data_IF_927858601806
#
_entry.id   IF_927858601806
#
_cell.length_a   1.000
_cell.length_b   1.000
_cell.length_c   1.000
_cell.angle_alpha   90.00
_cell.angle_beta   90.00
_cell.angle_gamma   90.00
#
_symmetry.space_group_name_H-M   'P 1'
#
loop_
_entity.id
_entity.type
_entity.pdbx_description
1 polymer ?
#
# COMPACT_ATOMS: atom_id res chain seq x y z
N UNK A 1 -22.95 3.50 -10.36
CA UNK A 1 -23.19 2.94 -9.11
C UNK A 1 -22.40 3.37 -8.13
N UNK A 2 -22.82 3.59 -7.20
CA UNK A 2 -21.78 4.58 -5.92
C UNK A 2 -21.44 3.61 -4.85
N UNK A 3 -20.61 2.87 -4.73
CA UNK A 3 -20.08 1.41 -3.69
C UNK A 3 -20.55 2.59 -2.88
N UNK A 4 -20.69 2.23 -1.63
CA UNK A 4 -20.16 2.59 -0.53
C UNK A 4 -20.23 1.76 0.55
N UNK A 5 -18.62 1.43 0.94
CA UNK A 5 -18.36 0.84 1.41
C UNK A 5 -18.24 0.94 3.43
N UNK A 6 -19.22 0.28 3.85
CA UNK A 6 -19.93 0.32 5.39
C UNK A 6 -18.74 -0.66 6.49
N UNK A 7 -18.22 -1.90 5.44
CA UNK A 7 -17.70 -2.87 6.24
C UNK A 7 -17.13 -3.52 4.87
N UNK A 8 -15.82 -4.76 5.90
CA UNK A 8 -15.06 -4.91 4.81
C UNK A 8 -15.40 -5.94 3.98
N UNK A 9 -15.34 -5.96 2.76
CA UNK A 9 -15.24 -6.27 1.41
C UNK A 9 -14.01 -7.34 0.78
N UNK A 10 -13.21 -7.29 1.46
CA UNK A 10 -12.35 -8.19 1.00
C UNK A 10 -12.05 -9.06 -0.12
N UNK A 11 -12.91 -9.95 0.13
CA UNK A 11 -13.56 -11.13 -0.78
C UNK A 11 -13.94 -10.38 -2.21
N UNK A 12 -15.09 -9.63 -1.77
CA UNK A 12 -16.23 -9.13 -3.08
C UNK A 12 -15.10 -8.31 -3.63
N UNK A 13 -14.10 -7.48 -3.19
CA UNK A 13 -13.43 -6.73 -4.34
C UNK A 13 -12.24 -7.66 -4.86
N UNK A 14 -11.96 -8.39 -4.42
CA UNK A 14 -10.76 -9.29 -5.19
C UNK A 14 -11.98 -10.26 -6.33
N UNK A 15 -13.03 -10.40 -6.04
CA UNK A 15 -13.68 -11.21 -7.40
C UNK A 15 -14.00 -10.22 -8.20
N UNK A 16 -13.82 -9.10 -8.30
CA UNK A 16 -13.88 -7.81 -9.15
C UNK A 16 -13.25 -7.78 -10.07
N UNK A 17 -11.97 -8.18 -9.70
CA UNK A 17 -10.56 -8.09 -10.77
C UNK A 17 -10.22 -9.81 -11.18
N UNK A 18 -11.28 -10.19 -10.98
CA UNK A 18 -10.94 -11.93 -11.34
C UNK A 18 -11.11 -12.87 -10.65
N UNK A 19 -10.44 -14.00 -11.24
CA UNK A 19 -10.87 -15.25 -10.44
C UNK A 19 -9.81 -15.61 -9.04
N UNK A 20 -10.53 -15.39 -8.40
CA UNK A 20 -9.91 -15.16 -6.84
C UNK A 20 -8.78 -16.59 -6.37
N UNK A 21 -7.48 -16.45 -6.35
CA UNK A 21 -6.30 -17.66 -6.57
C UNK A 21 -5.38 -17.18 -5.41
N UNK A 22 -4.85 -18.13 -4.42
CA UNK A 22 -3.41 -18.06 -3.84
C UNK A 22 -3.04 -16.76 -4.01
N UNK A 23 -2.44 -16.62 -5.40
CA UNK A 23 -1.54 -15.32 -5.85
C UNK A 23 -2.62 -13.95 -5.50
N UNK A 24 -3.94 -13.48 -5.68
CA UNK A 24 -4.67 -12.23 -5.15
C UNK A 24 -4.38 -12.74 -3.88
N UNK A 25 -4.21 -13.84 -3.14
CA UNK A 25 -4.58 -13.58 -1.41
C UNK A 25 -2.72 -13.06 -1.71
N UNK A 26 -1.73 -13.27 -1.90
CA UNK A 26 -0.52 -12.91 -1.78
C UNK A 26 -0.05 -11.41 -2.30
N UNK A 27 -0.86 -11.07 -3.11
CA UNK A 27 -0.92 -9.89 -3.95
C UNK A 27 -1.28 -8.80 -2.72
N UNK A 28 -2.52 -9.25 -2.43
CA UNK A 28 -3.60 -8.32 -1.08
C UNK A 28 -2.13 -8.31 0.17
N UNK A 29 -1.97 -9.52 0.77
CA UNK A 29 -1.21 -9.22 2.05
C UNK A 29 0.37 -8.81 1.77
N UNK A 30 0.99 -8.63 0.34
CA UNK A 30 2.05 -7.83 -0.09
C UNK A 30 2.00 -6.11 0.50
N UNK A 31 0.43 -5.74 -0.27
CA UNK A 31 0.27 -4.38 -0.44
C UNK A 31 -0.06 -3.63 1.22
N UNK A 32 -0.53 -5.06 2.22
CA UNK A 32 -0.98 -4.37 2.98
C UNK A 32 0.54 -4.17 4.09
N UNK A 33 1.66 -5.46 3.97
CA UNK A 33 2.75 -5.11 4.34
C UNK A 33 3.68 -3.88 3.65
N UNK A 34 3.52 -3.36 2.41
CA UNK A 34 4.09 -2.62 2.14
C UNK A 34 3.59 -1.11 2.03
N UNK A 35 2.59 -1.01 2.66
CA UNK A 35 1.13 0.38 2.94
C UNK A 35 2.54 0.36 4.59
N UNK A 36 2.24 -0.75 5.40
CA UNK A 36 2.56 -0.55 6.70
C UNK A 36 4.08 -0.11 6.62
N UNK A 37 5.19 -0.76 5.63
CA UNK A 37 6.57 -0.53 5.86
C UNK A 37 6.65 0.99 5.34
N UNK A 38 5.95 1.29 4.37
CA UNK A 38 6.29 2.66 3.45
C UNK A 38 5.51 3.73 4.46
N UNK A 39 4.85 4.04 5.32
CA UNK A 39 4.61 4.78 6.40
C UNK A 39 5.59 4.72 7.05
N UNK A 40 5.04 3.55 7.88
CA UNK A 40 6.66 3.22 8.92
C UNK A 40 8.12 4.04 8.96
N UNK A 41 8.54 4.09 7.48
CA UNK A 41 9.44 4.18 7.24
C UNK A 41 9.46 5.96 6.79
N UNK A 42 8.50 6.10 5.95
CA UNK A 42 8.36 7.95 5.89
C UNK A 42 8.19 8.76 7.40
N UNK A 43 7.84 8.03 8.09
CA UNK A 43 7.53 8.73 9.11
C UNK A 43 8.90 9.08 10.27
N UNK A 44 9.83 7.79 10.29
CA UNK A 44 10.97 7.93 10.97
C UNK A 44 11.93 8.72 9.61
N UNK A 45 12.08 9.05 8.39
CA UNK A 45 12.38 10.05 7.52
C UNK A 45 11.98 11.46 7.85
N UNK A 46 10.70 11.51 7.86
CA UNK A 46 10.44 12.72 8.53
C UNK A 46 10.63 13.49 9.60
N UNK A 47 11.29 12.88 10.62
CA UNK A 47 11.70 13.08 11.69
C UNK A 47 13.32 13.99 11.54
N UNK A 48 13.89 13.41 10.27
CA UNK A 48 14.65 14.35 9.91
C UNK A 48 15.31 14.80 8.66
N UNK A 49 14.33 14.50 8.04
CA UNK A 49 14.27 14.95 6.37
C UNK A 49 13.23 15.70 5.92
N UNK A 50 12.89 16.76 4.98
CA UNK A 50 11.90 17.32 4.26
C UNK A 50 11.17 16.36 3.38
N UNK A 51 10.18 15.45 3.47
CA UNK A 51 9.74 14.55 2.11
C UNK A 51 9.50 15.55 1.51
N UNK A 52 8.79 16.40 1.26
CA UNK A 52 9.06 17.24 -0.09
C UNK A 52 9.86 17.30 -0.76
N UNK A 53 11.11 17.66 -0.07
CA UNK A 53 12.24 17.55 -0.40
C UNK A 53 13.11 16.23 -0.92
N UNK A 54 12.73 14.98 -0.98
CA UNK A 54 13.48 13.72 -1.15
C UNK A 54 13.90 14.03 -2.12
N UNK A 55 15.03 13.66 -2.72
CA UNK A 55 15.93 13.37 -4.04
C UNK A 55 15.44 11.59 -4.43
N UNK A 56 15.63 11.46 -5.80
CA UNK A 56 15.04 10.47 -6.37
C UNK A 56 15.49 9.25 -5.76
N UNK A 57 16.96 9.53 -5.38
CA UNK A 57 17.95 8.42 -4.94
C UNK A 57 17.68 7.93 -3.61
N UNK A 58 17.00 8.59 -2.95
CA UNK A 58 16.79 8.62 -1.35
C UNK A 58 15.09 8.26 -1.54
N UNK A 59 14.50 8.21 -2.38
CA UNK A 59 13.24 7.39 -2.63
C UNK A 59 13.32 6.37 -2.95
N UNK A 60 13.67 6.18 -4.02
CA UNK A 60 14.16 4.90 -4.62
C UNK A 60 14.65 4.18 -3.55
N UNK A 61 15.57 4.00 -2.92
CA UNK A 61 16.31 3.19 -1.89
C UNK A 61 15.26 2.93 -0.51
N UNK A 62 14.32 4.28 -0.20
CA UNK A 62 13.19 3.70 1.02
C UNK A 62 12.75 2.79 0.29
N UNK A 63 12.23 3.52 -0.79
CA UNK A 63 10.85 1.80 -1.67
C UNK A 63 11.54 0.56 -1.60
N UNK A 64 13.01 0.51 -2.18
CA UNK A 64 13.65 -0.85 -1.84
C UNK A 64 13.20 -1.65 -0.95
N UNK A 65 14.34 -1.00 -0.05
CA UNK A 65 14.07 -1.40 1.20
C UNK A 65 12.87 -1.94 1.99
N UNK A 66 11.89 -1.30 1.52
CA UNK A 66 10.47 -1.64 2.11
C UNK A 66 10.21 -2.79 1.25
N UNK A 67 10.57 -3.03 0.12
CA UNK A 67 10.22 -3.96 -0.86
C UNK A 67 11.07 -5.40 -0.40
N UNK A 68 12.03 -5.17 -0.13
CA UNK A 68 12.86 -5.58 0.37
C UNK A 68 12.51 -6.81 1.86
N UNK A 69 11.73 -5.42 2.45
CA UNK A 69 11.40 -6.15 4.11
C UNK A 69 9.57 -7.13 3.42
N UNK A 70 8.91 -6.58 2.71
CA UNK A 70 8.23 -7.52 2.54
C UNK A 70 8.24 -8.74 1.24
N UNK A 71 9.86 -8.99 1.19
CA UNK A 71 9.69 -9.73 0.13
C UNK A 71 10.58 -11.17 1.06
N UNK A 72 10.62 -10.45 2.07
CA UNK A 72 11.47 -11.61 3.54
C UNK A 72 10.17 -12.36 3.67
N UNK A 73 9.24 -11.28 4.22
CA UNK A 73 7.64 -11.70 4.85
C UNK A 73 7.66 -12.96 3.67
N UNK A 74 7.25 -12.89 2.64
CA UNK A 74 6.55 -14.09 1.75
C UNK A 74 7.57 -14.50 1.08
N UNK A 75 9.34 -14.89 1.19
CA UNK A 75 9.56 -15.49 0.94
C UNK A 75 10.29 -15.27 -0.26
N UNK A 76 10.04 -14.37 -1.02
CA UNK A 76 10.56 -14.19 -2.42
C UNK A 76 11.67 -13.02 -2.17
N UNK A 77 12.02 -13.04 -3.34
CA UNK A 77 12.88 -12.20 -4.31
C UNK A 77 12.31 -10.61 -4.18
N UNK A 78 13.30 -10.03 -4.19
CA UNK A 78 12.65 -7.86 -4.52
C UNK A 78 12.22 -8.18 -6.23
N UNK A 79 12.65 -8.55 -7.32
CA UNK A 79 12.60 -8.76 -8.21
C UNK A 79 11.19 -9.46 -8.28
N UNK A 80 10.75 -10.18 -7.73
CA UNK A 80 9.36 -11.05 -7.88
C UNK A 80 8.13 -10.65 -7.37
N UNK A 81 8.38 -9.83 -6.16
CA UNK A 81 7.15 -9.11 -5.62
C UNK A 81 7.13 -7.60 -6.29
N UNK A 82 7.97 -7.00 -6.67
CA UNK A 82 8.28 -5.62 -7.34
C UNK A 82 7.16 -6.23 -8.40
N UNK A 83 7.50 -7.13 -9.23
CA UNK A 83 6.66 -7.07 -10.31
C UNK A 83 5.40 -8.03 -10.24
N UNK A 84 5.14 -8.65 -9.71
CA UNK A 84 4.29 -9.92 -9.24
C UNK A 84 2.81 -9.25 -8.27
N UNK A 85 3.63 -8.79 -7.17
CA UNK A 85 2.72 -8.63 -5.61
C UNK A 85 2.78 -7.28 -5.60
N UNK A 86 3.59 -6.54 -6.00
CA UNK A 86 3.20 -5.09 -5.28
C UNK A 86 2.43 -4.32 -6.36
N UNK A 87 1.61 -3.38 -6.02
CA UNK A 87 1.09 -2.44 -6.75
C UNK A 87 1.84 -1.45 -7.18
N UNK A 88 1.54 -1.23 -8.24
CA UNK A 88 2.38 -0.03 -8.90
C UNK A 88 1.99 0.84 -9.06
N UNK A 89 0.96 1.42 -8.63
CA UNK A 89 -0.09 2.44 -8.11
C UNK A 89 0.10 3.12 -6.98
N UNK A 90 0.62 1.92 -6.06
CA UNK A 90 1.01 2.45 -4.39
C UNK A 90 2.50 2.73 -4.84
N UNK A 91 3.09 2.37 -5.28
CA UNK A 91 4.89 3.01 -5.64
C UNK A 91 4.75 4.41 -6.50
N UNK A 92 3.78 4.64 -7.48
CA UNK A 92 3.90 5.82 -7.75
C UNK A 92 3.14 6.62 -7.34
N UNK A 93 2.46 6.90 -6.55
CA UNK A 93 1.63 7.86 -5.30
C UNK A 93 2.44 8.26 -4.28
N UNK A 94 3.61 7.21 -4.21
CA UNK A 94 4.71 7.72 -3.07
C UNK A 94 5.82 8.73 -3.63
N UNK A 95 6.40 7.68 -4.67
CA UNK A 95 6.64 8.69 -5.92
C UNK A 95 6.48 10.25 -6.22
N UNK A 96 5.00 10.34 -6.53
CA UNK A 96 4.62 11.48 -7.22
C UNK A 96 4.39 12.43 -5.73
N UNK A 97 4.28 11.84 -4.67
CA UNK A 97 4.27 13.31 -3.54
C UNK A 97 4.47 12.28 -2.18
N UNK A 98 5.58 12.12 -1.70
CA UNK A 98 5.29 11.65 -0.61
C UNK A 98 5.04 11.70 0.83
N UNK A 99 4.92 13.22 1.25
CA UNK A 99 4.03 13.76 2.27
C UNK A 99 2.59 13.79 1.98
N UNK A 100 1.95 13.97 0.58
CA UNK A 100 0.95 13.56 0.61
C UNK A 100 0.23 12.25 0.72
N UNK A 101 0.94 11.24 0.61
CA UNK A 101 0.80 9.51 0.63
C UNK A 101 0.79 9.26 2.75
N UNK A 102 1.78 9.93 3.22
CA UNK A 102 1.75 10.00 4.02
C UNK A 102 0.13 10.97 4.84
N UNK A 103 -0.09 11.69 4.89
CA UNK A 103 -1.20 12.30 4.87
C UNK A 103 -2.62 11.37 4.79
N UNK A 104 -2.43 10.65 3.31
CA UNK A 104 -3.45 10.16 3.36
C UNK A 104 -3.57 8.58 3.59
N UNK A 105 -2.42 7.87 4.47
CA UNK A 105 -2.29 6.63 5.24
C UNK A 105 -3.07 7.18 6.52
N UNK A 106 -2.55 8.80 7.40
CA UNK A 106 -3.28 8.87 8.37
C UNK A 106 -5.15 9.07 8.25
N UNK A 107 -5.22 9.99 7.42
CA UNK A 107 -6.89 9.81 6.79
C UNK A 107 -7.75 8.92 6.83
N UNK A 108 -7.00 7.81 6.08
CA UNK A 108 -7.81 6.32 5.94
C UNK A 108 -7.94 5.58 7.25
N UNK A 109 -6.80 5.90 8.01
CA UNK A 109 -6.70 4.68 9.22
C UNK A 109 -6.90 5.66 10.60
N UNK A 110 -8.42 6.99 10.27
CA UNK A 110 -8.60 7.17 11.63
C UNK A 110 -10.11 6.63 11.58
N UNK A 111 -10.59 5.61 10.33
CA UNK A 111 -11.96 5.56 10.99
C UNK A 111 -11.55 3.63 10.08
N UNK A 112 -11.74 2.72 10.78
CA UNK A 112 -12.01 1.61 10.43
C UNK A 112 -13.13 1.15 10.13
N UNK A 113 -12.68 0.28 9.21
CA UNK A 113 -14.35 -0.66 8.20
C UNK A 113 -14.52 -1.76 9.16
N UNK A 114 -15.76 -2.04 9.23
CA UNK A 114 -16.62 -2.87 10.20
C UNK A 114 -15.65 -4.21 9.68
N UNK A 115 -15.66 -5.13 10.60
CA UNK A 115 -15.02 -6.54 9.96
C UNK A 115 -13.19 -6.25 9.39
N UNK A 116 -12.98 -5.54 9.06
CA UNK A 116 -11.58 -5.04 8.72
C UNK A 116 -10.61 -4.84 9.73
N UNK A 117 -9.35 -5.00 9.70
CA UNK A 117 -8.00 -4.90 10.29
C UNK A 117 -7.93 -3.17 10.02
N UNK A 118 -7.22 -2.49 10.71
CA UNK A 118 -6.54 -1.48 9.73
C UNK A 118 -5.86 -1.07 8.85
N UNK A 119 -5.15 -2.42 8.50
CA UNK A 119 -4.40 -2.06 7.63
C UNK A 119 -5.02 -2.65 6.26
N UNK A 120 -6.21 -3.34 6.24
CA UNK A 120 -6.99 -3.79 5.07
C UNK A 120 -7.73 -2.98 4.87
N UNK A 121 -8.07 -1.73 6.07
CA UNK A 121 -9.64 -0.53 5.50
C UNK A 121 -8.44 0.31 4.84
N UNK A 122 -7.21 0.56 5.16
CA UNK A 122 -6.42 1.55 4.36
C UNK A 122 -6.04 0.89 2.88
N UNK A 123 -5.54 0.05 2.79
CA UNK A 123 -5.43 -0.74 1.59
C UNK A 123 -7.03 -0.59 0.49
N UNK A 124 -7.98 -1.06 1.31
CA UNK A 124 -9.24 -1.14 0.77
C UNK A 124 -9.44 0.00 0.05
N UNK A 125 -9.28 1.61 0.71
CA UNK A 125 -9.65 2.68 0.33
C UNK A 125 -8.78 2.98 -0.77
N UNK A 126 -7.44 3.04 -0.63
CA UNK A 126 -6.49 3.72 -1.71
C UNK A 126 -6.85 2.78 -2.53
N UNK A 127 -7.19 1.25 -3.09
CA UNK A 127 -7.40 0.47 -4.49
C UNK A 127 -8.53 1.49 -4.86
N UNK A 128 -9.81 1.53 -3.96
CA UNK A 128 -10.69 2.04 -4.31
C UNK A 128 -10.39 3.29 -4.96
N UNK A 129 -9.62 4.18 -4.22
CA UNK A 129 -9.05 5.93 -5.31
C UNK A 129 -8.77 5.54 -5.95
N UNK A 130 -7.75 4.67 -6.34
CA UNK A 130 -7.11 4.62 -7.53
C UNK A 130 -7.87 4.01 -8.52
N UNK A 131 -9.10 2.85 -8.63
CA UNK A 131 -10.02 2.74 -9.47
C UNK A 131 -10.60 3.51 -10.02
N UNK A 132 -11.17 4.72 -8.93
CA UNK A 132 -11.59 5.54 -9.80
C UNK A 132 -11.46 7.01 -10.39
N UNK A 133 -9.84 6.86 -10.34
CA UNK A 133 -9.31 7.88 -10.88
C UNK A 133 -9.11 7.68 -12.14
#
# INVERSE_FOLDING_TARGET
NTYTITSCHVNDFLKQYGDFSAKNFRTWTANEYIIKYLYSELLELKKTDNLDELSDSKLNKLINKTVDLVAEQLNNTRAICKKSYISNDILEDVKYDPSAFVNKIKHYGKSKLKNCTQQESILLKLLLEYKNN
#
